data_IF_354574859389
#
_entry.id   IF_354574859389
#
_cell.length_a   1.000
_cell.length_b   1.000
_cell.length_c   1.000
_cell.angle_alpha   90.00
_cell.angle_beta   90.00
_cell.angle_gamma   90.00
#
_symmetry.space_group_name_H-M   'P 1'
#
loop_
_entity.id
_entity.type
_entity.pdbx_description
1 polymer ?
#
# COMPACT_ATOMS: atom_id res chain seq x y z
N UNK A 1 -64.00 10.09 -17.21
CA UNK A 1 -63.33 10.74 -18.48
C UNK A 1 -61.69 10.10 -17.51
N UNK A 2 -61.27 8.82 -17.97
CA UNK A 2 -60.83 7.77 -17.13
C UNK A 2 -58.85 8.01 -17.90
N UNK A 3 -58.18 9.07 -17.24
CA UNK A 3 -56.72 8.53 -17.85
C UNK A 3 -56.01 7.26 -16.60
N UNK A 4 -55.81 6.28 -17.56
CA UNK A 4 -54.24 5.90 -16.89
C UNK A 4 -53.40 6.20 -17.66
N UNK A 5 -52.32 6.56 -16.37
CA UNK A 5 -50.86 6.43 -16.62
C UNK A 5 -50.50 5.11 -16.23
N UNK A 6 -49.70 4.09 -16.87
CA UNK A 6 -48.60 3.66 -16.78
C UNK A 6 -47.49 4.31 -17.28
N UNK A 7 -46.32 4.49 -16.00
CA UNK A 7 -45.04 4.27 -15.98
C UNK A 7 -44.21 3.61 -15.70
N UNK A 8 -43.57 2.32 -15.54
CA UNK A 8 -42.17 1.80 -15.43
C UNK A 8 -41.48 2.00 -14.22
N UNK A 9 -41.69 0.76 -13.65
CA UNK A 9 -40.54 -0.46 -12.72
C UNK A 9 -39.47 0.68 -12.97
N UNK A 10 -38.53 1.42 -12.38
CA UNK A 10 -36.95 1.56 -12.18
C UNK A 10 -36.29 0.49 -11.39
N UNK A 11 -35.81 -0.69 -11.74
CA UNK A 11 -35.00 -1.27 -10.80
C UNK A 11 -33.74 -0.28 -10.64
N UNK A 12 -32.77 -0.01 -9.82
CA UNK A 12 -32.51 0.44 -9.05
C UNK A 12 -31.18 -0.80 -9.00
N UNK A 13 -30.72 -0.79 -10.10
CA UNK A 13 -29.72 -1.94 -10.41
C UNK A 13 -28.44 -1.41 -9.99
N UNK A 14 -28.30 -1.27 -8.60
CA UNK A 14 -26.77 -0.87 -8.15
C UNK A 14 -25.56 -1.52 -8.86
N UNK A 15 -25.60 -0.75 -9.94
CA UNK A 15 -23.71 -1.36 -10.48
C UNK A 15 -22.78 -1.32 -9.28
N UNK A 16 -23.36 -2.21 -8.50
CA UNK A 16 -22.00 -3.13 -8.07
C UNK A 16 -20.46 -2.87 -9.46
N UNK A 17 -19.71 -2.16 -9.43
CA UNK A 17 -18.79 -1.61 -10.03
C UNK A 17 -17.96 -2.90 -10.40
N UNK A 18 -17.61 -3.51 -11.35
CA UNK A 18 -17.03 -5.18 -11.25
C UNK A 18 -15.68 -4.78 -10.48
N UNK A 19 -15.53 -5.33 -9.42
CA UNK A 19 -14.45 -5.96 -8.71
C UNK A 19 -13.53 -6.47 -9.76
N UNK A 20 -12.78 -5.49 -10.51
CA UNK A 20 -11.71 -5.74 -11.58
C UNK A 20 -10.67 -6.49 -10.37
N UNK A 21 -10.02 -7.51 -10.59
CA UNK A 21 -8.96 -8.08 -10.54
C UNK A 21 -8.08 -7.21 -9.98
N UNK A 22 -7.70 -6.45 -8.66
CA UNK A 22 -6.81 -5.62 -8.74
C UNK A 22 -5.98 -6.25 -8.74
N UNK A 23 -4.84 -5.89 -10.07
CA UNK A 23 -3.76 -6.14 -10.44
C UNK A 23 -2.52 -5.48 -9.72
N UNK A 24 -1.41 -5.77 -9.51
CA UNK A 24 -0.62 -5.44 -9.05
C UNK A 24 -0.04 -4.34 -9.66
N UNK A 25 0.05 -3.40 -9.59
CA UNK A 25 0.88 -2.21 -10.24
C UNK A 25 2.08 -2.39 -10.90
N UNK A 26 2.43 -1.97 -11.92
CA UNK A 26 4.24 -2.31 -12.11
C UNK A 26 4.62 -1.38 -11.65
N UNK A 27 5.80 -2.14 -10.33
CA UNK A 27 6.44 -1.21 -9.73
C UNK A 27 8.24 -1.37 -10.22
N UNK A 28 8.78 -0.85 -10.08
CA UNK A 28 10.07 -0.59 -10.77
C UNK A 28 11.34 -0.62 -9.18
N UNK A 29 12.26 -1.12 -9.33
CA UNK A 29 13.44 -0.84 -8.71
C UNK A 29 14.30 0.25 -8.94
N UNK A 30 14.83 0.89 -7.96
CA UNK A 30 15.24 2.58 -8.07
C UNK A 30 13.99 3.62 -7.81
N UNK A 31 12.74 3.40 -7.77
CA UNK A 31 11.66 4.38 -7.88
C UNK A 31 11.63 4.66 -5.92
N UNK A 32 11.27 6.10 -6.10
CA UNK A 32 11.14 6.07 -4.87
C UNK A 32 9.54 5.68 -4.42
N UNK A 33 9.88 5.29 -3.01
CA UNK A 33 9.22 5.09 -2.27
C UNK A 33 7.45 5.63 -2.03
N UNK A 34 7.95 6.72 -2.02
CA UNK A 34 6.63 7.96 -2.50
C UNK A 34 6.14 7.75 -3.31
N UNK A 35 6.27 7.26 -4.89
CA UNK A 35 6.14 7.14 -6.13
C UNK A 35 5.30 5.82 -5.41
N UNK A 36 5.69 5.12 -5.23
CA UNK A 36 5.66 3.19 -5.35
C UNK A 36 4.10 3.32 -4.56
N UNK A 37 4.02 4.41 -3.28
CA UNK A 37 3.14 4.32 -2.54
C UNK A 37 1.76 5.33 -3.15
N UNK A 38 1.86 6.13 -3.69
CA UNK A 38 1.08 6.76 -4.34
C UNK A 38 0.22 5.96 -5.42
N UNK A 39 1.02 5.15 -6.26
CA UNK A 39 0.70 3.95 -7.32
C UNK A 39 -0.15 2.82 -6.83
N UNK A 40 0.35 2.46 -5.44
CA UNK A 40 -0.32 1.26 -4.86
C UNK A 40 -1.49 2.17 -4.14
N UNK A 41 -1.57 2.95 -3.56
CA UNK A 41 -3.12 3.90 -3.15
C UNK A 41 -3.76 3.78 -4.31
N UNK A 42 -3.40 4.30 -5.42
CA UNK A 42 -4.45 4.67 -6.64
C UNK A 42 -4.98 3.00 -6.97
N UNK A 43 -4.49 2.46 -6.76
CA UNK A 43 -4.80 0.58 -7.22
C UNK A 43 -5.27 0.16 -5.86
N UNK A 44 -6.03 0.89 -5.27
CA UNK A 44 -6.86 0.86 -4.03
C UNK A 44 -6.20 -0.61 -2.88
N UNK A 45 -4.69 -0.17 -3.01
CA UNK A 45 -4.11 -1.17 -1.42
C UNK A 45 -3.83 0.13 -0.55
N UNK A 46 -3.70 -0.38 0.69
CA UNK A 46 -3.93 0.43 1.79
C UNK A 46 -2.80 0.35 2.59
N UNK A 47 -2.24 0.91 3.41
CA UNK A 47 -1.13 0.99 4.30
C UNK A 47 -1.93 0.00 5.33
N UNK A 48 -1.01 -0.92 5.64
CA UNK A 48 -0.85 -2.15 6.67
C UNK A 48 -0.62 -1.14 8.04
N UNK A 49 -1.61 -0.13 8.35
CA UNK A 49 -1.01 0.80 9.68
C UNK A 49 -0.41 -0.57 10.91
N UNK A 50 0.56 -0.63 11.32
CA UNK A 50 1.28 -1.12 12.50
C UNK A 50 1.05 -0.70 14.14
N UNK A 51 0.22 0.21 13.78
CA UNK A 51 0.29 0.93 15.09
C UNK A 51 0.33 0.27 16.15
N UNK A 52 -0.62 -0.64 16.40
CA UNK A 52 -0.58 -1.44 17.56
C UNK A 52 0.77 -2.21 17.78
N UNK A 53 2.04 -2.83 17.13
CA UNK A 53 2.94 -3.10 17.15
C UNK A 53 3.93 -2.58 17.82
N UNK A 54 3.94 -1.31 17.52
CA UNK A 54 4.98 -0.46 18.61
C UNK A 54 5.03 -0.30 19.55
N UNK A 55 3.98 -0.63 20.84
CA UNK A 55 4.48 -1.19 21.70
C UNK A 55 5.34 -1.67 22.59
N UNK A 56 6.33 -2.71 21.96
CA UNK A 56 6.94 -3.56 22.21
C UNK A 56 8.03 -3.76 22.28
N UNK A 57 8.73 -2.40 21.04
CA UNK A 57 10.22 -2.38 20.31
C UNK A 57 10.88 -1.35 20.45
N UNK A 58 11.97 -0.39 20.45
CA UNK A 58 12.21 0.71 19.95
C UNK A 58 12.28 0.89 19.35
N UNK A 59 11.88 2.40 19.00
CA UNK A 59 11.80 2.36 16.92
C UNK A 59 13.65 3.29 17.34
N UNK A 60 13.80 2.47 16.39
CA UNK A 60 15.16 3.29 15.12
C UNK A 60 15.10 4.43 15.02
N UNK A 61 16.14 5.61 14.79
CA UNK A 61 15.90 6.86 14.18
C UNK A 61 15.59 6.80 12.67
N UNK A 62 15.84 5.72 11.76
CA UNK A 62 14.88 5.57 10.51
C UNK A 62 13.26 5.63 10.50
N UNK A 63 13.07 4.44 11.70
CA UNK A 63 11.95 4.48 11.51
C UNK A 63 11.16 6.31 12.07
N UNK A 64 11.90 6.50 12.93
CA UNK A 64 11.45 7.70 13.35
C UNK A 64 11.15 8.37 12.36
N UNK A 65 12.16 8.93 11.59
CA UNK A 65 12.62 9.49 10.74
C UNK A 65 10.97 9.49 9.12
N UNK A 66 11.20 8.04 9.25
CA UNK A 66 9.71 7.67 7.90
C UNK A 66 8.60 7.73 8.57
N UNK A 67 8.46 8.17 10.02
CA UNK A 67 7.06 7.98 10.89
C UNK A 67 6.78 9.59 10.56
N UNK A 68 8.18 10.86 11.05
CA UNK A 68 7.86 11.90 10.39
C UNK A 68 8.02 12.70 9.21
N UNK A 69 7.78 11.19 8.16
CA UNK A 69 7.31 11.94 6.75
C UNK A 69 5.69 11.23 6.74
N UNK A 70 5.38 10.41 7.55
CA UNK A 70 3.71 9.78 7.56
C UNK A 70 3.75 8.50 7.25
N UNK A 71 5.10 8.06 7.19
CA UNK A 71 4.48 6.91 6.57
C UNK A 71 4.54 5.43 8.00
N UNK A 72 3.35 5.20 7.78
CA UNK A 72 2.69 4.32 9.24
C UNK A 72 2.64 2.70 8.79
N UNK A 73 3.07 2.90 7.55
CA UNK A 73 3.06 1.26 7.21
C UNK A 73 4.37 0.66 7.03
N UNK A 74 5.10 1.48 8.37
CA UNK A 74 6.94 0.63 8.09
C UNK A 74 6.67 -0.50 8.99
N UNK A 75 6.36 -1.62 8.25
CA UNK A 75 6.62 -3.33 9.27
C UNK A 75 8.04 -2.89 10.62
N UNK A 76 9.14 -2.78 9.72
CA UNK A 76 10.75 -2.60 10.92
C UNK A 76 11.76 -2.41 9.66
N UNK A 77 12.72 -2.26 10.60
CA UNK A 77 14.00 -1.60 10.01
C UNK A 77 15.34 -2.44 10.02
N UNK A 78 15.79 -3.17 9.27
CA UNK A 78 17.19 -3.30 9.98
C UNK A 78 18.63 -2.70 9.93
N UNK A 79 19.69 -2.95 10.51
CA UNK A 79 20.49 -2.13 11.03
C UNK A 79 21.34 -1.24 9.81
N UNK A 80 21.19 -2.14 8.28
CA UNK A 80 21.85 -1.54 7.37
C UNK A 80 21.14 -0.30 6.63
N UNK A 81 19.94 -0.43 6.71
CA UNK A 81 18.98 0.93 6.79
C UNK A 81 18.46 0.25 5.69
N UNK A 82 17.85 -1.24 5.83
CA UNK A 82 16.74 -1.64 4.79
C UNK A 82 15.33 -1.45 5.40
N UNK A 83 14.53 -0.89 5.02
CA UNK A 83 13.24 -1.01 5.59
C UNK A 83 11.82 -2.10 4.49
N UNK A 84 11.16 -2.32 5.75
CA UNK A 84 10.21 -3.23 5.47
C UNK A 84 8.69 -2.10 5.24
N UNK A 85 7.91 -2.22 4.09
CA UNK A 85 6.50 -1.32 4.33
C UNK A 85 5.47 -2.19 3.44
N UNK A 86 4.16 -2.19 4.73
CA UNK A 86 3.38 -3.13 4.08
C UNK A 86 2.09 -2.74 3.39
N UNK A 87 1.09 -3.30 2.81
CA UNK A 87 -0.05 -2.95 2.31
C UNK A 87 -0.73 -4.24 2.41
N UNK A 88 -1.89 -3.76 2.43
CA UNK A 88 -3.01 -4.72 2.49
C UNK A 88 -4.09 -4.33 1.45
N UNK A 89 -4.62 -5.60 0.58
CA UNK A 89 -5.84 -5.39 -0.18
C UNK A 89 -7.02 -5.65 0.23
N UNK A 90 -8.65 -5.15 -0.03
CA UNK A 90 -9.86 -5.76 0.27
C UNK A 90 -9.94 -7.28 0.29
N UNK A 91 -8.80 -7.81 -0.51
CA UNK A 91 -9.16 -9.82 -0.21
C UNK A 91 -8.30 -9.71 0.83
N UNK A 92 -7.56 -9.65 1.76
CA UNK A 92 -6.57 -10.15 2.98
C UNK A 92 -5.63 -10.37 2.60
N UNK A 93 -5.03 -9.89 0.50
CA UNK A 93 -3.88 -10.07 0.80
C UNK A 93 -2.39 -8.92 1.02
N UNK A 94 -1.84 -9.35 1.53
CA UNK A 94 -0.56 -8.53 2.37
C UNK A 94 0.47 -8.14 1.01
N UNK A 95 1.15 -7.25 0.91
CA UNK A 95 2.31 -6.91 -0.12
C UNK A 95 3.21 -5.97 0.56
N UNK A 96 4.43 -7.09 0.74
CA UNK A 96 5.60 -5.95 1.47
C UNK A 96 6.39 -5.39 0.08
N UNK A 97 6.81 -3.80 0.41
CA UNK A 97 7.72 -3.35 -0.22
C UNK A 97 9.00 -3.28 0.41
N UNK A 98 10.66 -3.30 -0.02
CA UNK A 98 11.53 -3.06 0.76
C UNK A 98 12.26 -2.14 0.36
N UNK A 99 12.29 -1.31 0.72
CA UNK A 99 13.15 -0.32 0.34
C UNK A 99 14.44 0.16 1.05
N UNK A 100 15.57 0.84 0.63
CA UNK A 100 16.90 1.01 0.69
C UNK A 100 16.95 2.93 1.15
N UNK A 101 18.05 3.33 1.57
CA UNK A 101 18.50 4.85 1.48
C UNK A 101 17.37 5.54 2.85
N UNK A 102 17.54 4.84 3.62
CA UNK A 102 16.52 5.27 4.50
C UNK A 102 16.74 6.71 5.45
N UNK A 103 17.85 7.17 4.74
CA UNK A 103 18.67 8.08 5.65
C UNK A 103 17.91 9.69 5.45
N UNK A 104 18.26 10.62 6.68
CA UNK A 104 17.25 12.10 6.40
C UNK A 104 18.34 12.86 5.49
N UNK A 105 19.85 12.41 5.39
CA UNK A 105 20.81 13.25 4.73
C UNK A 105 20.43 12.58 3.18
N UNK A 106 19.69 12.30 2.80
CA UNK A 106 19.71 11.48 1.50
C UNK A 106 18.35 12.35 0.93
N UNK A 107 18.45 13.32 -0.11
CA UNK A 107 17.31 14.26 -0.71
C UNK A 107 16.35 13.28 -1.19
N UNK A 108 16.67 12.31 -2.08
CA UNK A 108 16.07 11.37 -2.88
C UNK A 108 15.07 10.24 -2.29
N UNK A 109 14.92 10.38 -0.67
CA UNK A 109 14.09 9.40 0.08
C UNK A 109 14.34 8.16 -0.28
N UNK A 110 13.71 7.08 0.37
CA UNK A 110 14.10 5.91 0.28
C UNK A 110 13.53 5.35 -0.92
N UNK A 111 14.83 4.43 -1.60
CA UNK A 111 14.26 3.70 -2.55
C UNK A 111 13.63 2.39 -2.80
N UNK A 112 12.45 2.18 -3.61
CA UNK A 112 12.33 0.83 -3.73
C UNK A 112 13.54 -0.05 -4.46
N UNK A 113 13.56 -1.62 -3.73
CA UNK A 113 14.47 -2.35 -3.95
C UNK A 113 13.71 -4.06 -4.72
N UNK A 114 12.83 -4.65 -3.74
CA UNK A 114 11.82 -5.26 -4.32
C UNK A 114 10.77 -5.52 -3.15
N UNK A 115 10.01 -6.41 -3.91
CA UNK A 115 8.75 -6.18 -3.59
C UNK A 115 7.89 -8.00 -3.33
N UNK A 116 7.23 -8.41 -2.38
CA UNK A 116 6.57 -9.67 -2.44
C UNK A 116 4.97 -9.57 -1.58
N UNK A 117 3.99 -10.92 -2.56
CA UNK A 117 2.68 -10.79 -1.97
C UNK A 117 3.03 -11.97 -1.15
N UNK A 118 2.08 -12.09 -0.45
CA UNK A 118 2.08 -12.86 0.69
C UNK A 118 2.81 -13.70 2.06
N UNK A 119 2.62 -14.12 2.88
CA UNK A 119 3.48 -14.24 4.14
C UNK A 119 4.10 -15.08 4.16
N UNK A 120 4.17 -15.71 2.62
CA UNK A 120 5.60 -17.16 2.22
C UNK A 120 6.50 -15.96 1.51
N UNK A 121 6.39 -14.89 0.88
CA UNK A 121 7.08 -14.24 0.52
C UNK A 121 7.92 -14.77 -1.06
N UNK A 122 7.23 -14.84 -1.89
CA UNK A 122 7.07 -14.66 -3.27
C UNK A 122 7.54 -13.46 -4.10
N UNK A 123 9.27 -13.32 -3.67
CA UNK A 123 9.33 -12.32 -4.84
C UNK A 123 9.33 -11.82 -6.15
N UNK A 124 8.29 -10.60 -6.71
CA UNK A 124 8.03 -10.70 -8.05
C UNK A 124 7.91 -9.47 -8.10
N UNK A 125 9.36 -8.82 -8.01
CA UNK A 125 10.20 -7.60 -8.26
C UNK A 125 10.64 -8.29 -10.22
N UNK A 126 10.73 -7.31 -10.93
CA UNK A 126 11.21 -7.67 -12.58
C UNK A 126 12.19 -7.20 -12.89
#
# INVERSE_FOLDING_TARGET
MTKYYLLAWGIWLGLAAPLGAQSLPKLQTGMTYATARLTLLEKGWRPASQLKRFQAQPLTPVMVYLYGLGYLEVSGCNREGWCGMEFTHGKGQRLTLITRRNDPDNDAGPLLEHWYIGDEGKDISQ
#
